data_IF_554465485809
#
_entry.id   IF_554465485809
#
_cell.length_a   1.000
_cell.length_b   1.000
_cell.length_c   1.000
_cell.angle_alpha   90.00
_cell.angle_beta   90.00
_cell.angle_gamma   90.00
#
_symmetry.space_group_name_H-M   'P 1'
#
loop_
_entity.id
_entity.type
_entity.pdbx_description
1 polymer ?
#
# COMPACT_ATOMS: atom_id res chain seq x y z
N UNK A 1 -19.11 9.14 -0.16
CA UNK A 1 -18.35 7.73 0.31
C UNK A 1 -17.40 8.76 1.48
N UNK A 2 -16.89 10.27 1.37
CA UNK A 2 -16.28 10.85 2.45
C UNK A 2 -16.85 11.18 3.77
N UNK A 3 -18.08 10.94 3.98
CA UNK A 3 -18.77 11.32 4.94
C UNK A 3 -18.85 9.86 6.24
N UNK A 4 -18.13 9.08 5.82
CA UNK A 4 -18.11 7.91 6.52
C UNK A 4 -16.69 8.62 7.41
N UNK A 5 -16.62 8.30 9.03
CA UNK A 5 -15.68 8.92 9.89
C UNK A 5 -14.30 8.36 10.05
N UNK A 6 -14.08 6.82 9.51
CA UNK A 6 -12.45 6.27 9.12
C UNK A 6 -12.02 6.52 8.13
N UNK A 7 -13.09 6.70 6.79
CA UNK A 7 -12.50 7.23 5.70
C UNK A 7 -11.96 8.63 5.91
N UNK A 8 -13.02 9.31 6.40
CA UNK A 8 -12.23 11.30 6.27
C UNK A 8 -11.03 11.12 7.33
N UNK A 9 -10.90 9.95 8.51
CA UNK A 9 -9.92 10.16 9.00
C UNK A 9 -8.75 9.88 8.64
N UNK A 10 -8.81 8.68 7.76
CA UNK A 10 -7.83 8.01 6.69
C UNK A 10 -6.96 9.37 6.01
N UNK A 11 -8.56 9.91 5.09
CA UNK A 11 -7.46 11.15 4.22
C UNK A 11 -7.08 12.43 4.86
N UNK A 12 -7.69 12.19 6.25
CA UNK A 12 -6.94 14.18 6.97
C UNK A 12 -6.03 13.40 7.52
N UNK A 13 -5.42 12.38 7.42
CA UNK A 13 -3.87 11.80 8.49
C UNK A 13 -2.74 11.61 7.22
N UNK A 14 -3.59 10.97 6.11
CA UNK A 14 -2.64 10.07 5.59
C UNK A 14 -1.14 11.28 4.94
N UNK A 15 -1.10 12.78 4.69
CA UNK A 15 -0.15 13.85 4.42
C UNK A 15 0.63 13.70 5.36
N UNK A 16 0.12 13.93 6.82
CA UNK A 16 0.56 13.97 8.08
C UNK A 16 1.61 12.43 8.18
N UNK A 17 1.05 11.17 7.92
CA UNK A 17 1.47 10.07 7.81
C UNK A 17 2.56 10.47 6.91
N UNK A 18 2.93 10.47 5.53
CA UNK A 18 3.67 10.43 4.61
C UNK A 18 4.83 11.62 4.97
N UNK A 19 4.54 12.78 5.30
CA UNK A 19 5.67 13.72 6.12
C UNK A 19 6.66 12.91 7.47
N UNK A 20 5.91 12.19 8.13
CA UNK A 20 6.31 11.36 9.34
C UNK A 20 7.16 10.53 9.06
N UNK A 21 6.54 9.74 8.09
CA UNK A 21 7.43 8.70 7.09
C UNK A 21 8.68 9.52 6.57
N UNK A 22 8.95 10.21 5.99
CA UNK A 22 9.79 10.87 5.57
C UNK A 22 11.12 11.19 6.85
N UNK A 23 10.85 11.90 7.68
CA UNK A 23 11.40 12.38 8.72
C UNK A 23 12.26 10.73 9.71
N UNK A 24 11.35 9.62 9.69
CA UNK A 24 12.06 8.55 10.66
C UNK A 24 12.84 8.27 9.20
N UNK A 25 12.16 8.04 8.19
CA UNK A 25 13.63 7.05 7.05
C UNK A 25 15.02 8.07 6.96
N UNK A 26 14.62 9.35 6.92
CA UNK A 26 15.73 10.42 7.00
C UNK A 26 16.73 10.01 8.15
N UNK A 27 15.96 10.43 9.44
CA UNK A 27 16.73 9.33 10.79
C UNK A 27 17.45 8.82 10.69
N UNK A 28 17.09 7.48 9.84
CA UNK A 28 17.61 6.52 9.43
C UNK A 28 18.55 6.12 8.58
N UNK A 29 19.16 7.54 7.83
CA UNK A 29 20.15 7.49 6.84
C UNK A 29 19.69 7.16 5.60
N UNK A 30 17.84 7.06 4.82
CA UNK A 30 17.77 6.82 3.84
C UNK A 30 17.06 9.08 3.51
N UNK A 31 17.77 9.41 2.34
CA UNK A 31 17.27 10.35 1.94
C UNK A 31 16.29 10.36 1.09
N UNK A 32 15.27 9.88 1.46
CA UNK A 32 14.22 9.44 0.27
C UNK A 32 12.92 10.61 -0.44
N UNK A 33 12.95 10.77 -1.36
CA UNK A 33 11.71 11.46 -2.35
C UNK A 33 10.54 11.36 -2.19
N UNK A 34 9.72 11.45 -1.82
CA UNK A 34 8.40 11.10 -1.72
C UNK A 34 7.62 12.19 -2.80
N UNK A 35 6.77 11.57 -3.80
CA UNK A 35 5.77 11.63 -4.72
C UNK A 35 4.45 11.84 -4.38
N UNK A 36 3.63 12.75 -5.15
CA UNK A 36 2.03 12.18 -5.34
C UNK A 36 2.04 11.48 -7.15
N UNK A 37 1.10 10.20 -7.36
CA UNK A 37 0.75 10.09 -8.03
C UNK A 37 -0.56 9.68 -8.35
N UNK A 38 -1.25 9.73 -9.40
CA UNK A 38 -2.71 9.41 -9.60
C UNK A 38 -2.50 8.32 -10.13
N UNK A 39 -3.54 7.74 -10.75
CA UNK A 39 -3.81 6.12 -11.28
C UNK A 39 -2.75 5.70 -12.36
N UNK A 40 -2.07 4.98 -11.84
CA UNK A 40 -0.92 4.27 -12.62
C UNK A 40 -1.20 3.19 -13.64
N UNK A 41 -1.03 3.16 -14.89
CA UNK A 41 -1.74 2.19 -15.55
C UNK A 41 -0.41 0.98 -16.57
N UNK A 42 -0.51 0.41 -16.88
CA UNK A 42 1.13 -0.27 -17.48
C UNK A 42 0.20 -0.56 -18.78
N UNK A 43 0.73 -0.17 -19.86
CA UNK A 43 0.59 -0.44 -21.04
C UNK A 43 0.66 -1.95 -21.61
N UNK A 44 1.63 -2.64 -20.64
CA UNK A 44 1.71 -3.90 -21.30
C UNK A 44 -0.08 -5.10 -20.62
N UNK A 45 -0.63 -4.44 -19.77
CA UNK A 45 -1.63 -4.32 -19.15
C UNK A 45 -2.52 -3.63 -19.18
N UNK A 46 -3.35 -3.00 -19.80
CA UNK A 46 -4.17 -1.66 -19.77
C UNK A 46 -5.28 -1.74 -18.82
N UNK A 47 -5.72 -2.78 -18.53
CA UNK A 47 -6.72 -2.92 -18.06
C UNK A 47 -6.97 -3.06 -16.76
N UNK A 48 -5.56 -2.88 -15.96
CA UNK A 48 -5.24 -3.31 -14.60
C UNK A 48 -4.71 -1.81 -14.96
N UNK A 49 -5.27 -1.22 -13.37
CA UNK A 49 -4.84 -0.21 -12.75
C UNK A 49 -4.57 -0.35 -10.99
N UNK A 50 -3.24 0.61 -11.36
CA UNK A 50 -3.23 1.21 -9.40
C UNK A 50 -2.74 2.60 -8.89
N UNK A 51 -3.44 2.63 -7.88
CA UNK A 51 -3.14 4.27 -8.01
C UNK A 51 -2.63 4.34 -6.34
N UNK A 52 -0.92 3.74 -5.88
CA UNK A 52 -0.82 3.45 -4.56
C UNK A 52 -0.64 5.37 -3.78
N UNK A 53 -0.52 5.38 -2.76
CA UNK A 53 -0.73 6.81 -1.95
C UNK A 53 0.35 7.58 -2.46
N UNK A 54 1.78 7.02 -2.76
CA UNK A 54 2.86 7.77 -3.04
C UNK A 54 3.88 6.71 -4.05
N UNK A 55 4.55 7.32 -4.61
CA UNK A 55 5.87 6.86 -5.08
C UNK A 55 7.21 7.45 -3.91
N UNK A 56 8.18 6.46 -3.98
CA UNK A 56 9.23 6.55 -3.07
C UNK A 56 10.51 6.45 -3.96
N UNK A 57 11.21 7.38 -4.16
CA UNK A 57 12.76 7.07 -4.48
C UNK A 57 13.93 6.85 -3.21
N UNK A 58 14.11 6.06 -3.18
CA UNK A 58 15.15 5.85 -2.22
C UNK A 58 16.59 5.34 -2.51
N UNK A 59 17.53 6.47 -2.20
CA UNK A 59 19.01 5.80 -3.05
C UNK A 59 19.58 4.60 -2.03
N UNK A 60 18.97 3.86 -1.60
CA UNK A 60 19.85 2.79 -0.56
C UNK A 60 18.96 1.87 -1.56
N UNK A 61 18.04 2.03 -2.34
CA UNK A 61 17.42 0.36 -3.04
C UNK A 61 18.11 0.90 -4.65
N UNK A 62 18.12 2.26 -4.97
CA UNK A 62 18.78 2.91 -6.27
C UNK A 62 17.36 3.57 -7.41
N UNK A 63 16.06 3.11 -6.65
CA UNK A 63 15.05 3.01 -7.71
C UNK A 63 13.92 3.45 -6.69
N UNK A 64 12.99 3.53 -7.59
CA UNK A 64 11.25 3.75 -7.09
C UNK A 64 10.56 2.29 -6.40
N UNK A 65 9.98 2.88 -5.16
CA UNK A 65 9.08 2.03 -5.29
C UNK A 65 7.87 2.67 -4.51
N UNK A 66 6.55 1.91 -4.58
CA UNK A 66 5.70 2.11 -3.89
C UNK A 66 5.25 2.96 -2.60
N UNK A 67 4.67 3.72 -2.08
CA UNK A 67 3.90 3.68 -0.28
C UNK A 67 2.52 3.62 -0.50
N UNK A 68 2.28 2.86 0.34
CA UNK A 68 0.84 2.45 0.74
C UNK A 68 0.45 2.74 2.26
N UNK A 69 -0.24 3.79 2.10
CA UNK A 69 -0.53 4.57 4.27
C UNK A 69 -1.73 4.17 4.96
N UNK A 70 -1.87 3.34 5.63
CA UNK A 70 -3.09 3.13 6.45
C UNK A 70 -3.14 3.99 8.11
N UNK A 71 -4.13 4.71 8.31
CA UNK A 71 -4.28 5.41 9.49
C UNK A 71 -5.18 4.57 9.70
N UNK A 72 -5.75 4.02 10.51
CA UNK A 72 -6.55 3.03 11.42
C UNK A 72 -7.67 3.87 12.22
N UNK A 73 -8.68 4.00 12.23
CA UNK A 73 -9.42 4.58 13.17
C UNK A 73 -9.48 4.23 14.29
N UNK A 74 -9.41 3.01 14.37
CA UNK A 74 -9.72 2.12 15.58
C UNK A 74 -8.40 2.19 16.33
N UNK A 75 -7.15 2.58 15.74
CA UNK A 75 -5.88 2.76 16.11
C UNK A 75 -5.38 4.61 16.51
N UNK A 76 -6.59 4.93 16.89
CA UNK A 76 -6.38 6.79 16.57
C UNK A 76 -5.60 7.24 18.35
N UNK A 77 -6.19 6.46 19.03
CA UNK A 77 -5.78 6.55 20.40
C UNK A 77 -4.73 5.74 21.12
N UNK A 78 -4.57 4.89 20.17
CA UNK A 78 -3.86 3.92 20.68
C UNK A 78 -2.09 4.22 20.71
N UNK A 79 -1.51 3.91 21.79
CA UNK A 79 -0.16 4.02 21.91
C UNK A 79 0.70 2.87 21.20
N UNK A 80 2.51 3.19 21.11
CA UNK A 80 2.96 2.09 20.73
C UNK A 80 2.80 0.85 21.22
N UNK A 81 3.20 0.99 22.59
CA UNK A 81 3.02 -0.90 23.62
C UNK A 81 1.57 -0.95 23.58
N UNK A 82 0.88 -0.25 23.43
CA UNK A 82 -1.05 -0.80 23.11
C UNK A 82 -1.36 -1.37 21.54
N UNK A 83 0.10 -1.76 21.04
CA UNK A 83 -0.21 -2.40 19.78
C UNK A 83 0.22 -4.19 19.47
N UNK A 84 1.41 -4.14 20.75
CA UNK A 84 1.22 -5.81 20.73
C UNK A 84 0.25 -6.96 20.88
N UNK A 85 -0.93 -5.57 21.44
CA UNK A 85 -2.15 -7.00 21.79
C UNK A 85 -3.35 -6.15 20.69
N UNK A 86 -2.75 -5.21 19.86
CA UNK A 86 -3.93 -4.96 18.57
C UNK A 86 -4.07 -5.78 17.58
N UNK A 87 -5.16 -6.47 17.63
CA UNK A 87 -5.96 -7.11 15.99
C UNK A 87 -5.78 -6.40 15.43
N UNK A 88 -4.76 -5.95 14.17
CA UNK A 88 -5.22 -5.00 13.23
C UNK A 88 -4.01 -6.07 11.59
N UNK A 89 -4.10 -5.21 10.69
CA UNK A 89 -3.59 -5.79 9.39
C UNK A 89 -1.90 -5.94 9.69
N UNK A 90 -1.13 -5.57 10.16
CA UNK A 90 0.05 -6.19 11.05
C UNK A 90 0.25 -6.84 12.11
N UNK A 91 1.24 -7.76 12.36
CA UNK A 91 1.58 -7.97 13.55
C UNK A 91 2.80 -7.64 13.94
N UNK A 92 3.58 -7.36 15.48
CA UNK A 92 4.28 -7.03 15.96
C UNK A 92 5.61 -8.04 16.26
N UNK A 93 6.57 -8.20 15.53
CA UNK A 93 7.47 -9.47 15.67
C UNK A 93 9.13 -8.80 16.28
N UNK A 94 9.63 -9.76 16.59
CA UNK A 94 11.09 -9.28 17.15
C UNK A 94 11.98 -8.74 16.33
N UNK A 95 11.73 -8.73 14.54
CA UNK A 95 12.12 -8.46 13.40
C UNK A 95 11.41 -6.75 13.13
N UNK A 96 10.65 -6.74 13.86
CA UNK A 96 9.84 -5.26 13.53
C UNK A 96 8.58 -5.73 12.76
N UNK A 97 7.35 -4.49 12.96
CA UNK A 97 6.12 -4.94 12.08
C UNK A 97 6.29 -6.03 10.70
N UNK A 98 5.60 -7.01 10.48
CA UNK A 98 4.92 -7.64 9.15
C UNK A 98 3.41 -7.32 9.01
N UNK A 99 2.99 -7.08 7.63
CA UNK A 99 1.74 -7.51 7.13
C UNK A 99 1.67 -8.70 6.92
N UNK A 100 0.32 -9.09 7.15
CA UNK A 100 -0.10 -10.45 7.45
C UNK A 100 -0.22 -10.81 5.58
N UNK A 101 0.29 -11.76 5.12
CA UNK A 101 0.01 -12.24 3.98
C UNK A 101 -1.31 -12.13 3.58
N UNK A 102 -1.82 -12.54 4.17
CA UNK A 102 -3.76 -13.02 3.97
C UNK A 102 -4.25 -12.12 4.05
N UNK A 103 -3.91 -10.94 4.81
CA UNK A 103 -4.35 -9.30 4.60
C UNK A 103 -4.65 -8.58 3.04
N UNK A 104 -6.00 -8.42 2.80
CA UNK A 104 -6.24 -7.83 1.56
C UNK A 104 -5.59 -6.24 1.34
N UNK A 105 -4.97 -5.73 2.41
CA UNK A 105 -3.47 -4.84 2.16
C UNK A 105 -2.59 -5.06 1.41
N UNK A 106 -2.04 -6.44 1.93
CA UNK A 106 -0.51 -7.25 1.24
C UNK A 106 -0.89 -7.49 -0.09
N UNK A 107 -2.13 -8.15 -0.58
CA UNK A 107 -2.85 -8.30 -1.92
C UNK A 107 -2.75 -6.15 -2.58
N UNK A 108 -3.13 -6.02 -2.00
CA UNK A 108 -3.02 -4.19 -2.89
C UNK A 108 -1.82 -3.89 -3.30
N UNK A 109 -0.88 -4.01 -2.08
CA UNK A 109 0.37 -3.11 -1.98
C UNK A 109 1.52 -4.41 -3.31
N UNK A 110 1.15 -5.68 -3.36
CA UNK A 110 1.82 -6.35 -4.17
C UNK A 110 1.09 -6.19 -5.83
N UNK A 111 -0.06 -5.71 -6.01
CA UNK A 111 -0.92 -5.71 -7.25
C UNK A 111 -0.24 -4.01 -7.49
N UNK A 112 -0.35 -2.76 -6.54
CA UNK A 112 0.51 -2.09 -7.43
C UNK A 112 1.92 -1.73 -7.41
N UNK A 113 2.54 -2.55 -6.57
CA UNK A 113 4.02 -2.85 -7.01
C UNK A 113 4.09 -3.50 -8.65
N UNK A 114 3.19 -4.52 -8.62
CA UNK A 114 3.44 -5.41 -10.23
C UNK A 114 2.60 -4.81 -11.04
N UNK A 115 1.74 -3.76 -10.81
CA UNK A 115 1.21 -3.26 -11.83
C UNK A 115 2.13 -1.98 -12.17
N UNK A 116 2.45 -0.92 -11.31
CA UNK A 116 3.31 -0.14 -11.61
C UNK A 116 5.00 -0.54 -12.16
N UNK A 117 5.55 -1.74 -12.03
CA UNK A 117 6.46 -2.31 -12.57
C UNK A 117 7.44 -1.90 -11.32
N UNK A 118 7.32 -1.96 -10.28
CA UNK A 118 8.77 -1.41 -9.23
C UNK A 118 8.34 -2.90 -8.49
N UNK A 119 10.06 -3.08 -8.10
CA UNK A 119 10.50 -3.78 -7.08
C UNK A 119 10.08 -3.78 -5.74
N UNK A 120 9.75 -3.07 -5.27
CA UNK A 120 9.62 -2.95 -3.81
C UNK A 120 8.97 -1.85 -3.52
N UNK A 121 7.79 -1.99 -2.64
CA UNK A 121 7.14 -1.06 -1.70
C UNK A 121 7.51 -0.86 -0.01
N UNK A 122 6.86 -0.08 0.02
CA UNK A 122 6.95 0.17 2.02
C UNK A 122 5.29 0.43 2.58
N UNK A 123 4.97 -0.35 3.37
CA UNK A 123 3.49 -0.58 4.09
C UNK A 123 3.51 0.20 5.23
N UNK A 124 2.84 1.30 5.42
CA UNK A 124 2.83 2.28 6.38
C UNK A 124 1.77 2.09 7.69
N UNK A 125 1.65 1.95 8.35
CA UNK A 125 0.15 1.94 9.42
C UNK A 125 1.26 3.54 10.64
N UNK A 126 0.01 4.21 10.70
CA UNK A 126 0.69 5.31 11.26
C UNK A 126 -0.95 5.36 11.99
N UNK A 127 -0.29 6.08 13.58
CA UNK A 127 -1.27 6.79 14.52
C UNK A 127 -1.04 7.86 15.09
N UNK A 128 -1.61 8.52 16.11
CA UNK A 128 -1.18 9.95 15.93
C UNK A 128 0.40 9.97 17.01
N UNK A 129 1.02 8.05 17.99
CA UNK A 129 1.88 8.10 18.85
C UNK A 129 2.93 7.55 18.58
N UNK A 130 2.61 6.64 16.90
CA UNK A 130 3.00 5.35 16.62
C UNK A 130 3.46 5.62 14.92
N UNK A 131 4.53 5.04 14.55
CA UNK A 131 4.29 4.90 12.63
C UNK A 131 4.85 3.31 12.66
N UNK A 132 4.16 2.48 11.99
CA UNK A 132 5.23 1.19 12.08
C UNK A 132 5.20 1.33 10.56
N UNK A 133 6.38 1.22 9.83
CA UNK A 133 7.46 0.76 8.50
C UNK A 133 7.50 -0.61 8.28
N UNK A 134 6.87 -1.07 7.02
CA UNK A 134 7.61 -2.27 6.61
C UNK A 134 7.84 -2.17 5.14
N UNK A 135 9.21 -2.28 4.33
CA UNK A 135 9.52 -2.49 3.11
C UNK A 135 9.02 -4.12 2.51
N UNK A 136 8.57 -4.24 1.91
CA UNK A 136 8.16 -5.50 0.95
C UNK A 136 8.49 -5.99 -0.32
N UNK A 137 9.95 -6.69 -0.64
CA UNK A 137 9.75 -6.63 -1.66
C UNK A 137 8.97 -7.64 -2.92
N UNK A 138 9.36 -7.25 -3.79
CA UNK A 138 8.00 -8.07 -4.91
C UNK A 138 8.62 -9.56 -5.59
N UNK A 139 8.06 -10.04 -4.80
CA UNK A 139 7.26 -11.56 -5.52
C UNK A 139 7.15 -11.68 -7.01
N UNK A 140 7.95 -12.08 -7.78
CA UNK A 140 7.76 -12.06 -9.22
C UNK A 140 6.61 -13.13 -9.53
N UNK A 141 6.98 -14.72 -8.68
CA UNK A 141 6.20 -15.52 -8.79
C UNK A 141 4.39 -15.31 -7.93
N UNK A 142 4.37 -14.72 -7.07
CA UNK A 142 3.42 -14.31 -6.53
C UNK A 142 2.56 -13.01 -7.47
N UNK A 143 3.38 -11.99 -7.75
CA UNK A 143 2.32 -11.48 -8.58
C UNK A 143 2.27 -11.33 -9.85
N UNK A 144 2.79 -12.94 -10.68
CA UNK A 144 2.42 -13.91 -11.90
C UNK A 144 1.13 -14.19 -11.80
N UNK A 145 0.80 -14.84 -10.60
CA UNK A 145 -0.13 -15.92 -9.89
C UNK A 145 -1.43 -14.86 -9.84
N UNK A 146 -1.09 -13.91 -9.03
CA UNK A 146 -2.11 -12.86 -8.81
C UNK A 146 -2.90 -12.17 -10.26
N UNK A 147 -1.73 -12.03 -11.26
CA UNK A 147 -2.18 -11.52 -12.24
C UNK A 147 -2.93 -12.34 -13.25
N UNK A 148 -2.65 -13.37 -13.55
CA UNK A 148 -3.40 -14.62 -13.71
C UNK A 148 -5.07 -14.52 -13.51
N UNK A 149 -5.12 -14.63 -12.55
CA UNK A 149 -6.64 -14.61 -11.78
C UNK A 149 -7.35 -12.81 -12.10
N UNK A 150 -6.62 -11.96 -11.90
CA UNK A 150 -6.97 -10.14 -12.70
C UNK A 150 -7.53 -10.34 -14.26
N UNK A 151 -6.24 -11.09 -14.98
CA UNK A 151 -6.80 -11.42 -16.38
C UNK A 151 -7.88 -12.22 -16.20
N UNK A 152 -8.07 -13.36 -15.97
CA UNK A 152 -9.41 -14.14 -15.65
C UNK A 152 -10.59 -13.21 -15.87
N UNK A 153 -10.33 -12.77 -14.24
CA UNK A 153 -11.65 -11.86 -14.33
C UNK A 153 -12.18 -10.91 -15.23
N UNK A 154 -10.90 -10.04 -15.56
CA UNK A 154 -11.64 -8.89 -16.41
C UNK A 154 -11.93 -9.40 -17.88
N UNK A 155 -11.37 -10.48 -17.93
CA UNK A 155 -11.97 -11.00 -19.75
C UNK A 155 -12.85 -12.15 -19.53
N UNK A 156 -13.32 -13.32 -18.83
CA UNK A 156 -13.93 -13.98 -18.46
C UNK A 156 -15.34 -13.41 -17.49
N UNK A 157 -15.40 -12.43 -16.69
CA UNK A 157 -16.46 -11.47 -16.03
C UNK A 157 -16.35 -10.20 -16.67
N UNK A 158 -15.93 -9.28 -16.01
CA UNK A 158 -16.11 -8.30 -16.30
C UNK A 158 -16.19 -7.41 -17.56
N UNK A 159 -15.53 -7.83 -18.24
CA UNK A 159 -15.93 -7.64 -19.97
C UNK A 159 -16.89 -7.77 -20.62
N UNK A 160 -17.47 -9.11 -20.47
CA UNK A 160 -18.36 -9.85 -21.02
C UNK A 160 -19.54 -8.82 -20.04
N UNK A 161 -19.75 -8.94 -18.89
CA UNK A 161 -20.95 -8.13 -18.26
C UNK A 161 -20.74 -7.01 -18.57
N UNK A 162 -19.77 -6.18 -19.08
CA UNK A 162 -19.66 -4.70 -19.87
C UNK A 162 -20.78 -4.76 -21.15
N UNK A 163 -19.91 -5.65 -21.73
CA UNK A 163 -20.64 -6.13 -23.34
C UNK A 163 -22.20 -6.41 -23.45
N UNK A 164 -22.35 -6.54 -22.23
CA UNK A 164 -24.25 -7.34 -22.08
C UNK A 164 -24.87 -6.36 -21.58
N UNK A 165 -24.15 -5.79 -20.36
CA UNK A 165 -25.03 -4.21 -19.60
C UNK A 165 -25.46 -3.20 -20.93
N UNK A 166 -24.46 -3.29 -22.05
CA UNK A 166 -25.22 -1.97 -22.91
C UNK A 166 -25.96 -2.77 -24.29
N UNK A 167 -26.90 -3.73 -24.04
CA UNK A 167 -27.85 -4.13 -24.71
C UNK A 167 -29.27 -4.14 -24.24
#
# INVERSE_FOLDING_TARGET
>A
LSRVAPIRYGISNEPIAAKHYEEVLQNMGHDVTVAHCGLLVNPAFPWLGASPDRLVYDPAEGSYGVLEIKCPYSLREKKGEELATATFCSELTDSGPRLKKEDYYYAQLVGQMGVSGLSWGDFVVYGKDFILIERIQLNKAEWDGMRDQLNYFYFNTLLLFMETAEQ
#
